data_IF_693100048412
#
_entry.id   IF_693100048412
#
_cell.length_a   1.000
_cell.length_b   1.000
_cell.length_c   1.000
_cell.angle_alpha   90.00
_cell.angle_beta   90.00
_cell.angle_gamma   90.00
#
_symmetry.space_group_name_H-M   'P 1'
#
loop_
_entity.id
_entity.type
_entity.pdbx_description
1 polymer ?
#
# COMPACT_ATOMS: atom_id res chain seq x y z
N UNK A 1 19.78 17.52 4.41
CA UNK A 1 18.71 17.34 3.31
C UNK A 1 19.23 16.01 2.78
N UNK A 2 20.22 15.73 2.35
CA UNK A 2 20.48 14.70 1.82
C UNK A 2 21.26 13.93 2.55
N UNK A 3 21.64 14.05 3.75
CA UNK A 3 22.31 13.39 4.68
C UNK A 3 20.92 12.34 5.83
N UNK A 4 19.95 13.04 5.49
CA UNK A 4 18.63 12.97 6.16
C UNK A 4 17.97 11.56 5.56
N UNK A 5 18.30 12.14 3.94
CA UNK A 5 17.28 11.40 2.90
C UNK A 5 18.16 9.70 3.17
N UNK A 6 19.63 9.82 3.56
CA UNK A 6 20.24 8.86 2.97
C UNK A 6 19.96 7.82 4.94
N UNK A 7 19.84 8.73 5.57
CA UNK A 7 19.54 8.18 6.75
C UNK A 7 18.31 7.06 6.84
N UNK A 8 17.24 7.56 6.42
CA UNK A 8 16.13 7.13 6.57
C UNK A 8 16.18 5.48 5.22
N UNK A 9 17.07 6.08 3.79
CA UNK A 9 17.04 4.84 3.06
C UNK A 9 17.72 3.94 3.89
N UNK A 10 19.01 3.88 4.83
CA UNK A 10 19.31 2.87 4.97
C UNK A 10 18.79 2.14 6.12
N UNK A 11 17.91 2.72 7.33
CA UNK A 11 17.36 2.51 8.48
C UNK A 11 16.22 1.40 7.34
N UNK A 12 15.28 1.99 6.46
CA UNK A 12 14.13 1.40 5.97
C UNK A 12 14.95 -0.31 5.15
N UNK A 13 16.02 -0.04 4.51
CA UNK A 13 17.07 -0.88 4.23
C UNK A 13 17.20 -2.76 5.16
N UNK A 14 17.96 -2.28 6.46
CA UNK A 14 17.98 -2.73 7.78
C UNK A 14 16.54 -3.28 8.00
N UNK A 15 15.33 -2.50 8.25
CA UNK A 15 14.14 -2.54 8.91
C UNK A 15 13.81 -4.00 7.84
N UNK A 16 13.64 -3.92 6.57
CA UNK A 16 12.94 -4.72 5.35
C UNK A 16 14.17 -5.75 5.13
N UNK A 17 15.24 -5.85 5.35
CA UNK A 17 16.01 -6.95 5.24
C UNK A 17 15.96 -7.79 6.36
N UNK A 18 15.53 -7.45 7.49
CA UNK A 18 15.54 -8.27 9.22
C UNK A 18 14.09 -8.88 8.39
N UNK A 19 13.09 -8.26 8.14
CA UNK A 19 11.82 -8.41 7.96
C UNK A 19 11.62 -9.98 6.43
N UNK A 20 12.72 -9.72 5.61
CA UNK A 20 12.88 -10.52 4.86
C UNK A 20 13.60 -11.99 4.75
N UNK A 21 14.18 -11.94 5.94
CA UNK A 21 15.16 -13.02 6.47
C UNK A 21 16.50 -12.95 5.70
N UNK A 22 16.64 -11.68 4.97
CA UNK A 22 17.84 -12.01 4.00
C UNK A 22 19.27 -11.00 5.04
N UNK A 23 20.10 -11.58 5.51
CA UNK A 23 21.18 -10.83 6.48
C UNK A 23 22.17 -10.07 5.85
N UNK A 24 22.08 -10.48 4.59
CA UNK A 24 23.29 -9.49 4.10
C UNK A 24 22.36 -9.48 2.07
N UNK A 25 23.13 -8.47 1.39
CA UNK A 25 22.66 -8.63 0.02
C UNK A 25 22.87 -9.09 -0.98
N UNK A 26 24.07 -10.12 -0.78
CA UNK A 26 23.96 -11.32 -1.38
C UNK A 26 23.03 -12.60 -1.07
N UNK A 27 21.90 -12.58 -0.12
CA UNK A 27 21.06 -13.54 0.25
C UNK A 27 19.77 -13.13 -0.73
N UNK A 28 19.98 -11.78 -0.94
CA UNK A 28 18.01 -11.52 -1.53
C UNK A 28 18.68 -12.27 -3.43
N UNK A 29 17.65 -13.15 -3.34
CA UNK A 29 17.29 -13.65 -4.77
C UNK A 29 16.28 -13.48 -5.76
N UNK A 30 16.32 -13.79 -7.14
CA UNK A 30 14.83 -14.16 -7.24
C UNK A 30 13.49 -14.81 -6.78
N UNK A 31 13.83 -16.27 -5.84
CA UNK A 31 13.41 -16.56 -5.68
C UNK A 31 12.49 -16.01 -3.89
N UNK A 32 12.69 -14.99 -3.45
CA UNK A 32 12.67 -14.00 -2.74
C UNK A 32 11.54 -12.24 -2.77
N UNK A 33 11.00 -12.77 -4.30
CA UNK A 33 10.05 -11.88 -5.13
C UNK A 33 9.28 -12.81 -5.75
N UNK A 34 7.73 -12.64 -5.10
CA UNK A 34 6.52 -12.98 -6.28
C UNK A 34 6.74 -11.89 -7.56
N UNK A 35 7.20 -12.44 -8.80
CA UNK A 35 7.13 -11.80 -10.54
C UNK A 35 6.08 -12.34 -10.84
N UNK A 36 4.81 -13.09 -10.48
CA UNK A 36 3.80 -13.66 -10.96
C UNK A 36 2.87 -11.89 -11.82
N UNK A 37 3.23 -10.80 -11.25
CA UNK A 37 2.16 -10.23 -11.40
C UNK A 37 3.08 -8.49 -12.34
N UNK A 38 4.19 -9.10 -12.62
CA UNK A 38 5.35 -8.01 -13.11
C UNK A 38 5.07 -7.91 -14.86
N UNK A 39 4.31 -8.44 -15.27
CA UNK A 39 3.94 -8.33 -16.50
C UNK A 39 2.37 -6.92 -17.00
N UNK A 40 2.19 -7.24 -15.73
CA UNK A 40 0.23 -6.39 -15.87
C UNK A 40 0.63 -5.35 -15.81
N UNK A 41 0.63 -4.65 -16.96
CA UNK A 41 0.84 -3.13 -17.63
C UNK A 41 -0.75 -2.67 -18.02
N UNK A 42 -1.61 -2.17 -16.78
CA UNK A 42 -3.33 -2.24 -17.37
C UNK A 42 -3.68 -0.75 -17.49
N UNK A 43 -4.50 -0.83 -18.64
CA UNK A 43 -5.29 0.57 -18.85
C UNK A 43 -6.28 0.53 -17.96
N UNK A 44 -6.89 1.59 -17.09
CA UNK A 44 -8.37 1.40 -16.45
C UNK A 44 -9.02 1.85 -17.74
N UNK A 45 -10.49 0.34 -17.89
CA UNK A 45 -11.57 0.99 -19.03
C UNK A 45 -12.33 2.46 -18.17
N UNK A 46 -12.98 3.14 -19.09
CA UNK A 46 -13.41 4.43 -18.83
C UNK A 46 -14.84 3.97 -18.07
N UNK A 47 -14.98 4.76 -16.96
CA UNK A 47 -16.34 4.33 -15.86
C UNK A 47 -17.32 4.94 -16.24
N UNK A 48 -18.19 4.08 -16.29
CA UNK A 48 -19.83 4.55 -16.63
C UNK A 48 -20.22 5.69 -15.17
N UNK A 49 -20.35 6.82 -15.80
CA UNK A 49 -20.95 7.51 -14.81
C UNK A 49 -22.41 7.70 -14.10
N UNK A 50 -23.11 7.16 -15.27
CA UNK A 50 -24.90 7.38 -14.72
C UNK A 50 -25.27 5.78 -14.08
N UNK A 51 -24.23 5.00 -14.11
CA UNK A 51 -24.00 3.69 -13.19
C UNK A 51 -23.89 4.28 -12.17
N UNK A 52 -22.64 4.70 -11.84
CA UNK A 52 -21.94 5.34 -10.67
C UNK A 52 -22.73 6.05 -9.64
N UNK A 53 -23.41 6.91 -10.35
CA UNK A 53 -24.32 7.96 -9.43
C UNK A 53 -25.68 7.06 -9.11
N UNK A 54 -26.04 6.75 -9.84
CA UNK A 54 -27.64 5.54 -9.12
C UNK A 54 -26.99 4.41 -8.31
N UNK A 55 -26.04 3.41 -8.19
CA UNK A 55 -25.83 2.93 -7.05
C UNK A 55 -25.70 3.11 -5.36
N UNK A 56 -26.52 2.45 -5.12
CA UNK A 56 -25.84 2.84 -3.63
C UNK A 56 -24.52 2.28 -2.82
N UNK A 57 -23.49 2.44 -2.76
CA UNK A 57 -22.79 1.64 -2.07
C UNK A 57 -22.84 1.18 -0.89
N UNK A 58 -22.08 0.00 -0.27
CA UNK A 58 -22.32 -0.37 1.40
C UNK A 58 -21.60 0.49 2.37
N UNK A 59 -22.65 1.14 3.01
CA UNK A 59 -22.47 2.18 4.31
C UNK A 59 -21.44 1.46 5.56
N UNK A 60 -20.61 2.09 6.07
CA UNK A 60 -19.90 1.84 6.94
C UNK A 60 -20.40 2.11 8.32
N UNK A 61 -20.35 1.34 9.28
CA UNK A 61 -21.33 1.83 10.44
C UNK A 61 -21.11 3.15 11.31
N UNK A 62 -22.19 3.85 11.25
CA UNK A 62 -22.18 5.21 11.83
C UNK A 62 -21.99 4.78 13.41
N UNK A 63 -21.42 5.79 14.25
CA UNK A 63 -21.47 6.13 15.70
C UNK A 63 -22.77 6.74 15.65
N UNK A 64 -23.76 6.77 16.49
CA UNK A 64 -24.72 7.27 17.05
C UNK A 64 -24.72 8.76 17.63
N UNK A 65 -24.24 9.88 17.61
CA UNK A 65 -24.60 11.30 17.66
C UNK A 65 -24.78 10.70 19.26
N UNK A 66 -24.08 11.09 20.40
CA UNK A 66 -24.15 11.21 21.65
C UNK A 66 -24.53 12.92 21.41
N UNK A 67 -26.32 12.50 21.76
CA UNK A 67 -26.37 14.05 22.03
C UNK A 67 -26.01 15.12 22.92
N UNK A 68 -25.13 15.93 22.78
CA UNK A 68 -24.14 16.60 23.53
C UNK A 68 -25.94 17.53 24.00
N UNK A 69 -25.85 17.41 25.14
CA UNK A 69 -27.01 17.91 26.25
C UNK A 69 -26.34 18.96 26.98
N UNK A 70 -26.23 20.44 26.05
CA UNK A 70 -25.98 21.83 26.63
C UNK A 70 -26.61 22.08 28.30
#
# INVERSE_FOLDING_TARGET
>A
GVDKALQILKDEFEMNMRLLGAPTISAVGPDMVDTSSVHQHVVAVPSDRLYDANYESMQVAQLRDAKSRM
#
